data_IF_568488015147
#
_entry.id   IF_568488015147
#
_cell.length_a   1.000
_cell.length_b   1.000
_cell.length_c   1.000
_cell.angle_alpha   90.00
_cell.angle_beta   90.00
_cell.angle_gamma   90.00
#
_symmetry.space_group_name_H-M   'P 1'
#
loop_
_entity.id
_entity.type
_entity.pdbx_description
1 polymer ?
#
# COMPACT_ATOMS: atom_id res chain seq x y z
N UNK A 1 6.71 15.79 -17.91
CA UNK A 1 7.11 16.85 -16.41
C UNK A 1 6.91 15.95 -15.50
N UNK A 2 5.99 15.11 -15.05
CA UNK A 2 5.53 14.65 -13.84
C UNK A 2 6.22 13.45 -13.34
N UNK A 3 7.27 13.07 -14.52
CA UNK A 3 8.07 11.30 -14.60
C UNK A 3 9.27 12.11 -14.05
N UNK A 4 9.95 13.35 -14.58
CA UNK A 4 11.31 14.05 -14.13
C UNK A 4 11.07 14.55 -12.68
N UNK A 5 9.88 15.00 -12.44
CA UNK A 5 9.90 15.75 -10.62
C UNK A 5 9.83 14.59 -10.15
N UNK A 6 9.29 13.32 -10.32
CA UNK A 6 9.03 12.26 -9.49
C UNK A 6 10.32 11.70 -9.54
N UNK A 7 11.25 11.05 -10.56
CA UNK A 7 12.94 10.97 -10.54
C UNK A 7 13.53 11.86 -9.90
N UNK A 8 13.47 13.23 -9.96
CA UNK A 8 14.65 13.91 -8.69
C UNK A 8 14.40 13.84 -7.60
N UNK A 9 12.70 13.93 -7.19
CA UNK A 9 12.55 13.60 -5.95
C UNK A 9 13.10 12.56 -5.16
N UNK A 10 12.86 11.16 -5.79
CA UNK A 10 13.09 10.25 -5.79
C UNK A 10 14.82 9.94 -5.75
N UNK A 11 15.56 10.73 -6.16
CA UNK A 11 17.20 10.75 -6.03
C UNK A 11 17.36 11.54 -5.36
N UNK A 12 16.77 12.71 -4.77
CA UNK A 12 16.91 13.50 -3.35
C UNK A 12 17.01 12.29 -2.47
N UNK A 13 15.26 11.75 -2.38
CA UNK A 13 15.28 11.08 -1.21
C UNK A 13 16.13 9.79 -0.70
N UNK A 14 16.71 9.04 -1.88
CA UNK A 14 17.76 8.39 -1.95
C UNK A 14 19.11 8.96 -1.24
N UNK A 15 19.38 10.08 -2.10
CA UNK A 15 20.85 10.74 -1.85
C UNK A 15 20.74 11.17 -0.03
N UNK A 16 19.51 11.47 0.84
CA UNK A 16 19.69 11.72 1.98
C UNK A 16 19.62 10.51 2.82
N UNK A 17 19.46 9.30 2.55
CA UNK A 17 18.69 8.00 2.94
C UNK A 17 19.95 7.37 3.41
N UNK A 18 21.23 7.79 1.95
CA UNK A 18 22.27 7.22 1.68
C UNK A 18 23.13 8.15 2.89
N UNK A 19 23.06 9.30 2.41
CA UNK A 19 23.78 10.08 3.96
C UNK A 19 23.84 9.80 5.57
N UNK A 20 22.28 9.95 5.68
CA UNK A 20 21.88 9.28 7.09
C UNK A 20 22.53 8.07 7.48
N UNK A 21 22.59 6.82 6.22
CA UNK A 21 23.55 6.09 6.55
C UNK A 21 24.34 5.72 6.58
N UNK A 22 25.71 6.98 6.65
CA UNK A 22 26.92 6.84 6.49
C UNK A 22 27.72 5.95 5.47
N UNK A 23 26.98 5.43 5.14
CA UNK A 23 27.52 4.94 4.26
C UNK A 23 28.79 5.42 2.33
N UNK A 24 30.06 4.77 2.74
CA UNK A 24 31.03 4.80 1.94
C UNK A 24 30.38 4.23 0.39
N UNK A 25 30.82 4.68 -0.51
CA UNK A 25 30.08 4.62 -1.70
C UNK A 25 31.42 3.56 -2.54
N UNK A 26 30.70 2.72 -2.53
CA UNK A 26 31.16 0.88 -2.31
C UNK A 26 30.70 0.26 -1.97
N UNK A 27 29.98 0.25 -0.58
CA UNK A 27 29.87 -1.30 -0.17
C UNK A 27 28.47 -0.63 -0.03
N UNK A 28 27.44 -0.19 -0.65
CA UNK A 28 25.81 -0.20 -0.41
C UNK A 28 25.21 -1.33 -0.07
N UNK A 29 24.71 -1.76 0.62
CA UNK A 29 23.50 -2.90 0.52
C UNK A 29 22.34 -2.63 -0.26
N UNK A 30 21.97 -2.73 -1.46
CA UNK A 30 21.11 -2.45 -1.83
C UNK A 30 19.60 -2.64 -0.80
N UNK A 31 19.48 -3.97 -0.45
CA UNK A 31 18.22 -4.15 0.48
C UNK A 31 17.81 -3.56 1.21
N UNK A 32 19.07 -2.85 1.86
CA UNK A 32 19.01 -1.56 3.19
C UNK A 32 18.45 -0.28 2.92
N UNK A 33 18.72 -0.10 1.95
CA UNK A 33 17.92 1.35 1.20
C UNK A 33 16.82 1.18 1.18
N UNK A 34 16.69 -0.25 0.15
CA UNK A 34 15.37 -0.28 -0.47
C UNK A 34 14.18 -0.54 0.60
N UNK A 35 14.94 -0.91 1.46
CA UNK A 35 13.78 -0.97 2.76
C UNK A 35 13.78 0.19 3.70
N UNK A 36 14.33 1.27 3.60
CA UNK A 36 14.83 2.37 4.51
C UNK A 36 13.06 3.25 4.05
N UNK A 37 12.44 3.71 5.80
CA UNK A 37 11.84 4.29 5.75
C UNK A 37 11.53 5.56 4.30
N UNK A 38 12.45 6.37 4.63
CA UNK A 38 12.60 7.38 3.82
C UNK A 38 13.01 6.77 2.07
N UNK A 39 12.97 5.66 1.83
CA UNK A 39 12.53 5.57 0.16
C UNK A 39 10.94 4.72 0.34
N UNK A 40 11.07 3.78 1.41
CA UNK A 40 9.49 3.23 1.39
C UNK A 40 8.26 4.09 0.97
N UNK A 41 8.44 4.98 1.85
CA UNK A 41 7.38 5.80 2.14
C UNK A 41 6.95 6.59 0.72
N UNK A 42 7.79 7.50 -0.12
CA UNK A 42 7.49 8.09 -1.54
C UNK A 42 6.81 7.14 -2.54
N UNK A 43 8.04 5.79 -2.24
CA UNK A 43 7.54 4.89 -3.12
C UNK A 43 5.95 4.14 -3.50
N UNK A 44 5.50 3.91 -2.05
CA UNK A 44 4.40 3.37 -1.81
C UNK A 44 3.09 4.67 -1.98
N UNK A 45 3.40 6.14 -1.83
CA UNK A 45 2.60 6.98 -1.95
C UNK A 45 2.26 7.06 -3.52
N UNK A 46 3.53 6.85 -4.41
CA UNK A 46 3.23 7.10 -5.46
C UNK A 46 2.45 5.51 -6.08
N UNK A 47 2.81 4.34 -5.66
CA UNK A 47 2.08 3.23 -6.33
C UNK A 47 0.53 3.30 -5.74
N UNK A 48 0.22 3.78 -4.71
CA UNK A 48 -1.28 3.73 -4.25
C UNK A 48 -1.87 5.07 -5.06
N UNK A 49 -1.20 6.06 -5.35
CA UNK A 49 -1.43 7.48 -6.11
C UNK A 49 -1.74 6.72 -7.32
N UNK A 50 -0.70 6.32 -8.41
CA UNK A 50 -1.03 5.28 -9.35
C UNK A 50 -2.14 4.60 -9.90
N UNK A 51 -2.77 3.79 -8.59
CA UNK A 51 -3.12 2.59 -8.63
C UNK A 51 -4.79 2.88 -8.52
N UNK A 52 -5.14 4.03 -7.44
CA UNK A 52 -6.20 4.82 -7.04
C UNK A 52 -6.80 5.33 -8.40
N UNK A 53 -5.78 6.12 -9.06
CA UNK A 53 -6.25 6.66 -11.02
C UNK A 53 -6.59 5.14 -11.54
N UNK A 54 -5.72 4.56 -11.64
CA UNK A 54 -6.05 3.53 -12.52
C UNK A 54 -7.50 2.53 -12.25
N UNK A 55 -7.76 2.37 -11.02
CA UNK A 55 -9.31 1.95 -10.48
C UNK A 55 -10.08 3.28 -11.25
N UNK A 56 -9.72 4.42 -10.79
CA UNK A 56 -10.96 5.36 -11.39
C UNK A 56 -11.19 5.18 -12.81
N UNK A 57 -10.01 5.48 -13.80
CA UNK A 57 -9.99 5.47 -15.11
C UNK A 57 -10.84 3.97 -16.10
N UNK A 58 -10.57 2.64 -15.25
CA UNK A 58 -11.26 1.56 -15.36
C UNK A 58 -13.18 1.43 -14.86
N UNK A 59 -13.50 2.15 -13.83
CA UNK A 59 -14.22 2.58 -12.90
C UNK A 59 -14.74 1.17 -11.86
N UNK A 60 -13.35 0.12 -11.62
CA UNK A 60 -13.49 -0.98 -10.76
C UNK A 60 -12.67 -1.03 -9.64
N UNK A 61 -13.41 -0.72 -8.59
CA UNK A 61 -12.61 -0.99 -7.32
C UNK A 61 -12.22 -2.46 -6.77
N UNK A 62 -12.42 -3.23 -7.38
CA UNK A 62 -12.34 -4.85 -7.11
C UNK A 62 -10.76 -5.52 -7.55
N UNK A 63 -10.19 -4.54 -8.34
CA UNK A 63 -9.06 -4.80 -8.55
C UNK A 63 -7.98 -4.45 -7.93
N UNK A 64 -7.22 -5.39 -7.58
CA UNK A 64 -6.33 -5.54 -6.36
C UNK A 64 -5.18 -5.35 -7.25
N UNK A 65 -4.03 -4.86 -6.39
CA UNK A 65 -2.56 -4.56 -6.52
C UNK A 65 -1.38 -5.43 -6.26
N UNK A 66 -0.37 -6.25 -6.95
CA UNK A 66 0.72 -7.35 -6.09
C UNK A 66 1.69 -6.31 -6.43
N UNK A 67 2.35 -5.77 -5.26
CA UNK A 67 3.90 -5.39 -4.90
C UNK A 67 4.76 -6.47 -4.81
N UNK A 68 6.04 -6.40 -5.84
CA UNK A 68 6.99 -7.36 -5.51
C UNK A 68 8.33 -6.59 -5.05
N UNK A 69 8.67 -7.16 -3.70
CA UNK A 69 9.67 -6.80 -3.43
C UNK A 69 11.14 -7.17 -3.37
N UNK A 70 11.90 -5.98 -3.52
CA UNK A 70 13.38 -6.89 -3.44
C UNK A 70 13.85 -7.73 -1.93
N UNK A 71 13.27 -7.44 -1.02
CA UNK A 71 13.66 -7.99 0.10
C UNK A 71 12.24 -8.07 1.14
N UNK A 72 12.78 -9.14 2.39
CA UNK A 72 11.81 -9.22 3.16
C UNK A 72 11.64 -8.08 3.91
N UNK A 73 12.52 -7.51 4.51
CA UNK A 73 12.82 -6.22 4.74
C UNK A 73 11.82 -5.32 4.17
N UNK A 74 12.46 -5.10 2.97
CA UNK A 74 11.37 -3.79 2.10
C UNK A 74 9.69 -4.46 2.34
N UNK A 75 9.51 -5.40 2.10
CA UNK A 75 7.75 -5.61 1.90
C UNK A 75 7.58 -5.68 3.55
N UNK A 76 7.90 -6.03 4.95
CA UNK A 76 7.74 -5.87 5.86
C UNK A 76 7.40 -4.02 6.14
N UNK A 77 8.26 -3.31 5.55
CA UNK A 77 8.03 -1.99 6.31
C UNK A 77 7.49 -1.19 5.11
N UNK A 78 6.99 -1.67 3.71
CA UNK A 78 5.78 -1.30 2.64
C UNK A 78 4.69 -1.74 3.22
N UNK A 79 4.02 -3.31 3.94
CA UNK A 79 3.33 -3.33 5.34
C UNK A 79 2.96 -2.25 6.12
N UNK A 80 4.23 -2.17 6.83
CA UNK A 80 3.82 -1.25 7.80
C UNK A 80 3.51 -0.02 7.72
N UNK A 81 4.00 0.75 6.66
CA UNK A 81 3.80 1.82 6.08
C UNK A 81 2.15 2.14 5.67
N UNK A 82 2.61 1.25 4.78
CA UNK A 82 0.43 1.05 4.48
C UNK A 82 -0.51 1.01 5.59
N UNK A 83 -0.36 0.18 6.44
CA UNK A 83 -1.04 0.67 7.72
C UNK A 83 -1.19 1.59 8.38
N UNK A 84 0.06 2.16 8.53
CA UNK A 84 0.30 3.83 9.34
C UNK A 84 -1.11 4.29 8.63
N UNK A 85 -0.56 4.69 6.83
CA UNK A 85 -0.93 5.87 6.27
C UNK A 85 -2.37 5.54 5.81
N UNK A 86 -2.75 4.35 4.93
CA UNK A 86 -3.26 4.02 4.28
C UNK A 86 -4.63 3.35 4.55
N UNK A 87 -4.58 2.05 5.55
CA UNK A 87 -5.32 1.56 5.98
C UNK A 87 -6.51 1.91 6.86
N UNK A 88 -7.60 1.93 6.26
CA UNK A 88 -9.06 2.05 6.49
C UNK A 88 -9.11 2.13 8.24
N UNK A 89 -9.10 3.01 9.06
CA UNK A 89 -9.37 2.68 10.19
C UNK A 89 -10.30 1.96 10.83
N UNK A 90 -10.26 1.00 11.21
CA UNK A 90 -11.47 0.08 11.72
C UNK A 90 -12.63 1.08 12.33
N UNK A 91 -13.59 1.06 11.67
CA UNK A 91 -15.08 2.01 11.79
C UNK A 91 -14.99 1.24 13.61
N UNK A 92 -14.68 1.65 14.33
CA UNK A 92 -15.51 1.51 15.53
C UNK A 92 -16.68 1.60 15.31
N UNK A 93 -17.36 0.40 15.54
CA UNK A 93 -18.91 0.58 15.59
C UNK A 93 -18.85 1.01 17.21
N UNK A 94 -18.75 2.45 17.44
CA UNK A 94 -19.29 2.69 18.98
C UNK A 94 -20.57 2.50 18.62
N UNK A 95 -21.38 2.21 19.17
CA UNK A 95 -22.70 1.80 19.39
C UNK A 95 -22.75 2.79 20.69
N UNK A 96 -23.20 4.26 20.21
CA UNK A 96 -23.48 5.64 20.42
C UNK A 96 -25.27 5.40 20.08
N UNK A 97 -25.94 4.58 21.24
CA UNK A 97 -27.30 5.04 21.60
C UNK A 97 -27.25 6.66 21.71
N UNK A 98 -27.59 7.62 21.01
CA UNK A 98 -28.05 9.25 21.37
C UNK A 98 -29.18 9.29 20.28
N UNK A 99 -30.24 9.33 20.85
CA UNK A 99 -31.51 10.07 20.20
C UNK A 99 -30.86 10.85 19.53
N UNK A 100 -31.68 11.08 18.46
CA UNK A 100 -32.08 12.00 17.67
C UNK A 100 -31.20 13.59 18.25
N UNK A 101 -30.53 14.53 16.71
CA UNK A 101 -30.81 15.07 16.32
C UNK A 101 -30.67 14.98 14.56
N UNK A 102 -31.52 15.63 13.71
CA UNK A 102 -31.36 15.41 12.66
C UNK A 102 -30.95 16.75 11.64
N UNK A 103 -29.28 16.57 11.86
CA UNK A 103 -28.62 17.51 10.94
C UNK A 103 -28.78 17.35 9.51
N UNK A 104 -29.24 17.77 8.80
CA UNK A 104 -29.27 17.01 7.43
C UNK A 104 -27.81 16.61 7.18
N UNK A 105 -27.86 15.40 6.85
CA UNK A 105 -26.11 15.00 6.31
C UNK A 105 -25.59 15.54 5.08
N UNK A 106 -24.24 16.46 4.65
CA UNK A 106 -24.02 17.52 3.18
C UNK A 106 -24.78 16.10 2.42
N UNK A 107 -25.26 16.26 1.21
CA UNK A 107 -25.48 15.22 0.39
C UNK A 107 -24.68 15.12 -0.14
N UNK A 108 -23.34 13.93 0.27
CA UNK A 108 -22.12 13.34 -0.50
C UNK A 108 -22.67 13.10 -1.95
N UNK A 109 -22.33 13.81 -2.97
CA UNK A 109 -22.07 13.79 -4.31
C UNK A 109 -21.54 12.73 -4.82
N UNK A 110 -22.47 11.88 -5.68
CA UNK A 110 -22.23 9.92 -6.42
C UNK A 110 -21.21 10.45 -6.55
N UNK A 111 -20.35 11.22 -7.36
CA UNK A 111 -18.76 11.52 -7.56
C UNK A 111 -18.02 11.34 -6.80
N UNK A 112 -18.53 12.45 -5.27
CA UNK A 112 -17.09 11.61 -4.22
C UNK A 112 -17.50 10.64 -3.72
N UNK A 113 -18.88 10.28 -3.62
CA UNK A 113 -19.22 8.24 -3.06
C UNK A 113 -18.14 7.42 -3.85
N UNK A 114 -18.06 7.47 -5.49
CA UNK A 114 -17.05 7.22 -6.46
C UNK A 114 -15.90 6.69 -6.18
N UNK A 115 -15.38 7.97 -6.06
CA UNK A 115 -13.51 8.53 -5.72
C UNK A 115 -13.66 7.94 -4.20
N UNK A 116 -14.40 8.23 -3.24
CA UNK A 116 -14.00 7.27 -1.76
C UNK A 116 -14.05 5.65 -2.44
N UNK A 117 -14.79 5.19 -3.02
CA UNK A 117 -15.23 3.57 -2.84
C UNK A 117 -13.95 3.12 -3.78
N UNK A 118 -13.36 3.49 -4.56
CA UNK A 118 -11.92 3.56 -5.25
C UNK A 118 -10.63 3.32 -4.52
N UNK A 119 -10.87 4.27 -2.93
CA UNK A 119 -9.79 4.08 -2.27
C UNK A 119 -9.03 3.01 -1.78
N UNK A 120 -7.69 2.73 -2.00
CA UNK A 120 -7.38 1.62 -0.89
C UNK A 120 -7.45 1.76 0.34
N UNK A 121 -7.63 0.51 1.02
CA UNK A 121 -7.76 0.30 2.72
C UNK A 121 -7.36 -0.76 3.42
N UNK A 122 -6.82 -1.75 2.03
CA UNK A 122 -6.67 -3.16 3.23
C UNK A 122 -5.39 -3.72 2.39
N UNK A 123 -4.54 -3.93 3.10
CA UNK A 123 -3.18 -4.96 2.30
C UNK A 123 -2.82 -6.25 2.99
N UNK A 124 -2.18 -7.11 2.04
CA UNK A 124 -1.85 -7.96 2.92
C UNK A 124 -0.28 -8.34 2.85
N UNK A 125 0.23 -9.45 3.48
CA UNK A 125 2.48 -9.66 3.23
C UNK A 125 2.13 -11.07 3.55
N UNK A 126 2.89 -11.36 2.02
CA UNK A 126 2.99 -12.36 1.62
C UNK A 126 4.60 -12.91 1.60
N UNK A 127 5.11 -13.37 3.01
CA UNK A 127 6.65 -13.94 3.36
C UNK A 127 5.82 -15.27 3.32
N UNK A 128 7.52 -16.09 3.44
CA UNK A 128 8.35 -17.29 3.47
C UNK A 128 7.62 -17.92 5.25
N UNK A 129 8.05 -16.60 5.73
CA UNK A 129 8.26 -16.74 7.55
C UNK A 129 6.82 -16.21 8.10
N UNK A 130 6.22 -15.59 7.30
CA UNK A 130 5.57 -15.05 7.68
C UNK A 130 3.65 -15.88 7.57
N UNK A 131 3.10 -16.19 8.41
CA UNK A 131 1.67 -16.82 8.30
C UNK A 131 1.72 -17.98 8.81
N UNK A 132 0.95 -19.12 8.34
CA UNK A 132 0.95 -20.25 8.17
C UNK A 132 0.41 -20.56 6.69
N UNK A 133 0.66 -21.59 6.02
CA UNK A 133 0.08 -21.94 4.45
C UNK A 133 -1.15 -21.38 4.61
N UNK A 134 -2.22 -21.82 5.09
CA UNK A 134 -3.59 -21.92 4.91
C UNK A 134 -3.69 -20.50 4.89
N UNK A 135 -3.52 -19.75 5.92
CA UNK A 135 -3.50 -18.43 6.64
C UNK A 135 -2.90 -17.23 5.09
N UNK A 136 -2.06 -17.52 4.41
CA UNK A 136 -1.70 -16.98 2.85
C UNK A 136 -1.97 -17.40 1.95
N UNK A 137 -3.10 -19.02 1.84
CA UNK A 137 -3.57 -19.49 0.96
C UNK A 137 -5.05 -18.63 0.80
N UNK A 138 -5.69 -17.83 1.96
CA UNK A 138 -7.04 -17.45 2.51
C UNK A 138 -6.70 -16.00 2.08
N UNK A 139 -5.34 -15.57 2.49
CA UNK A 139 -5.19 -14.03 1.78
C UNK A 139 -5.25 -13.76 0.33
N UNK A 140 -4.41 -14.55 -0.78
CA UNK A 140 -4.54 -15.06 -1.72
C UNK A 140 -5.98 -14.84 -2.27
N UNK A 141 -6.72 -15.96 -1.73
CA UNK A 141 -8.31 -16.09 -1.95
C UNK A 141 -9.50 -14.96 -1.95
N UNK A 142 -8.75 -13.88 -0.64
CA UNK A 142 -9.53 -13.00 -0.87
C UNK A 142 -9.31 -11.45 -0.94
N UNK A 143 -7.80 -11.77 -1.66
CA UNK A 143 -7.37 -10.63 -2.67
C UNK A 143 -7.67 -10.82 -4.04
N UNK A 144 -8.05 -12.46 -4.53
CA UNK A 144 -8.79 -12.78 -5.77
C UNK A 144 -9.94 -12.30 -5.88
N UNK A 145 -10.65 -12.09 -4.54
CA UNK A 145 -12.14 -11.95 -4.69
C UNK A 145 -12.44 -10.44 -4.38
N UNK A 146 -11.48 -9.39 -4.45
CA UNK A 146 -11.74 -8.08 -4.39
C UNK A 146 -11.84 -7.55 -2.78
N UNK A 147 -11.04 -8.52 -1.53
CA UNK A 147 -11.21 -8.16 -0.40
C UNK A 147 -10.17 -6.92 0.39
N UNK A 148 -8.87 -7.88 -0.12
CA UNK A 148 -7.36 -7.17 -0.30
C UNK A 148 -7.34 -6.18 -1.54
N UNK A 149 -6.67 -5.22 -1.06
CA UNK A 149 -6.36 -4.09 -2.12
C UNK A 149 -4.72 -4.30 -2.67
N UNK A 150 -4.28 -4.80 -1.89
CA UNK A 150 -2.66 -4.92 -2.17
C UNK A 150 -2.13 -6.27 -1.30
N UNK A 151 -1.49 -7.04 -2.01
CA UNK A 151 -0.41 -8.12 -1.59
C UNK A 151 0.64 -7.31 -1.93
N UNK A 152 1.81 -7.55 -0.54
CA UNK A 152 3.17 -7.01 -0.86
C UNK A 152 3.93 -8.39 -0.39
N UNK A 153 4.90 -8.92 -1.34
CA UNK A 153 5.37 -9.82 -1.85
C UNK A 153 7.23 -10.42 -1.71
N UNK A 154 7.58 -10.89 -1.49
CA UNK A 154 8.88 -11.36 -1.67
C UNK A 154 9.41 -12.39 -1.70
N UNK A 155 10.04 -13.13 -2.65
CA UNK A 155 10.22 -14.74 -3.49
C UNK A 155 8.70 -15.14 -3.60
N UNK A 156 7.70 -15.11 -3.60
CA UNK A 156 6.98 -15.91 -3.42
C UNK A 156 5.35 -15.00 -4.55
N UNK A 157 4.51 -16.08 -5.26
CA UNK A 157 3.38 -15.72 -6.05
C UNK A 157 3.90 -15.71 -7.57
N UNK A 158 5.52 -15.24 -7.71
CA UNK A 158 6.36 -15.13 -9.00
C UNK A 158 5.30 -16.14 -10.16
N UNK A 159 5.35 -17.36 -9.40
CA UNK A 159 4.84 -18.80 -10.13
C UNK A 159 3.77 -19.29 -9.70
N UNK A 160 2.73 -19.40 -10.25
CA UNK A 160 1.59 -20.33 -9.80
C UNK A 160 0.52 -19.43 -9.68
N UNK A 161 0.30 -18.11 -9.26
CA UNK A 161 -0.79 -17.29 -9.61
C UNK A 161 -2.39 -17.36 -10.33
N UNK A 162 -2.41 -18.55 -10.41
CA UNK A 162 -3.25 -19.21 -11.48
C UNK A 162 -4.69 -19.61 -10.49
#
# INVERSE_FOLDING_TARGET
>A
MIREEISTQYKIELQKALEEAEVKMGDVDRKLIYAHPSFVEPMLDYIVTDFEKSRGAINDATIGGMVICDSSNQAKQMFDVFNAIYAGKPVLATKVNTVLEAAEAPAVTYAESVKQAQKVKNAALILHDIGTKEERKDWVEDFKAGKIDFLFVYNMLLTGFD
#
